data_IF_432940198894
#
_entry.id   IF_432940198894
#
_cell.length_a   1.000
_cell.length_b   1.000
_cell.length_c   1.000
_cell.angle_alpha   90.00
_cell.angle_beta   90.00
_cell.angle_gamma   90.00
#
_symmetry.space_group_name_H-M   'P 1'
#
loop_
_entity.id
_entity.type
_entity.pdbx_description
1 polymer ?
#
# COMPACT_ATOMS: atom_id res chain seq x y z
N UNK A 1 -12.07 5.25 -5.35
CA UNK A 1 -9.92 5.58 -5.60
C UNK A 1 -10.48 6.63 -6.28
N UNK A 2 -9.36 7.68 -6.11
CA UNK A 2 -9.49 8.88 -7.47
C UNK A 2 -8.86 8.51 -8.63
N UNK A 3 -9.38 9.15 -10.03
CA UNK A 3 -8.54 8.63 -11.67
C UNK A 3 -8.79 7.06 -11.18
N UNK A 4 -9.47 6.07 -10.82
CA UNK A 4 -9.51 5.07 -10.86
C UNK A 4 -11.19 4.25 -11.13
N UNK A 5 -11.81 3.81 -11.76
CA UNK A 5 -13.12 2.87 -11.63
C UNK A 5 -13.39 2.25 -10.40
N UNK A 6 -12.30 2.31 -9.35
CA UNK A 6 -12.54 1.00 -8.04
C UNK A 6 -13.06 2.25 -6.59
N UNK A 7 -13.88 1.17 -6.24
CA UNK A 7 -14.72 1.22 -4.99
C UNK A 7 -14.17 0.64 -4.24
N UNK A 8 -13.33 0.47 -3.25
CA UNK A 8 -12.77 -0.49 -1.86
C UNK A 8 -13.41 -0.16 -1.02
N UNK A 9 -13.11 -0.79 -0.03
CA UNK A 9 -13.15 -0.70 1.55
C UNK A 9 -11.07 0.59 1.86
N UNK A 10 -11.09 1.54 2.56
CA UNK A 10 -9.99 2.07 3.20
C UNK A 10 -9.47 0.81 3.55
N UNK A 11 -9.58 0.10 4.14
CA UNK A 11 -8.79 -1.21 4.60
C UNK A 11 -8.46 -1.91 3.08
N UNK A 12 -6.98 -2.25 2.92
CA UNK A 12 -6.32 -3.09 2.11
C UNK A 12 -5.37 -3.88 2.54
N UNK A 13 -5.83 -5.43 2.10
CA UNK A 13 -5.08 -6.48 2.97
C UNK A 13 -3.97 -7.10 1.84
N UNK A 14 -2.77 -7.18 2.98
CA UNK A 14 -1.54 -7.23 2.28
C UNK A 14 -0.96 -8.69 2.68
N UNK A 15 -0.45 -9.44 1.38
CA UNK A 15 -0.06 -10.64 1.83
C UNK A 15 1.06 -10.60 2.58
N UNK A 16 1.79 -9.36 2.87
CA UNK A 16 3.50 -9.16 3.04
C UNK A 16 3.99 -10.15 4.42
N UNK A 17 3.08 -10.18 5.69
CA UNK A 17 3.30 -11.20 6.37
C UNK A 17 2.46 -12.44 6.70
N UNK A 18 2.51 -13.16 5.68
CA UNK A 18 1.86 -14.63 5.67
C UNK A 18 0.45 -15.06 5.98
N UNK A 19 -0.35 -14.23 5.65
CA UNK A 19 -1.99 -14.40 6.10
C UNK A 19 -1.94 -16.16 5.47
N UNK A 20 -3.04 -17.13 5.16
CA UNK A 20 -3.37 -18.05 4.76
C UNK A 20 -4.70 -17.63 3.73
N UNK A 21 -5.14 -18.88 2.93
CA UNK A 21 -6.01 -18.40 1.63
C UNK A 21 -7.34 -18.26 2.17
N UNK A 22 -7.87 -18.68 3.54
CA UNK A 22 -9.24 -19.06 4.01
C UNK A 22 -8.97 -17.47 4.67
N UNK A 23 -8.16 -17.06 5.27
CA UNK A 23 -8.32 -15.58 5.71
C UNK A 23 -8.21 -14.69 5.06
N UNK A 24 -7.58 -14.79 3.91
CA UNK A 24 -7.92 -13.82 2.51
C UNK A 24 -9.33 -13.91 1.97
N UNK A 25 -10.23 -15.44 2.09
CA UNK A 25 -11.22 -15.58 1.38
C UNK A 25 -12.50 -14.65 1.94
N UNK A 26 -12.30 -15.25 3.63
CA UNK A 26 -12.88 -14.40 4.71
C UNK A 26 -13.09 -13.43 4.51
N UNK A 27 -11.35 -12.80 4.91
CA UNK A 27 -12.21 -11.18 4.80
C UNK A 27 -12.84 -10.33 3.34
N UNK A 28 -13.05 -11.18 2.86
CA UNK A 28 -13.78 -10.50 1.44
C UNK A 28 -14.84 -11.13 1.61
N UNK A 29 -15.28 -11.89 2.07
CA UNK A 29 -17.12 -12.40 2.18
C UNK A 29 -17.84 -12.17 3.38
N UNK A 30 -16.65 -11.77 4.49
CA UNK A 30 -17.26 -11.63 5.76
C UNK A 30 -17.06 -10.06 5.85
N UNK A 31 -15.85 -9.46 5.25
CA UNK A 31 -15.78 -8.13 5.83
C UNK A 31 -15.40 -7.00 4.75
N UNK A 32 -15.62 -8.03 3.64
CA UNK A 32 -15.46 -6.81 2.30
C UNK A 32 -14.48 -6.35 1.59
N UNK A 33 -13.43 -6.95 2.03
CA UNK A 33 -11.68 -6.28 2.14
C UNK A 33 -11.57 -6.74 0.64
N UNK A 34 -12.11 -5.74 -0.30
CA UNK A 34 -11.86 -6.48 -1.76
C UNK A 34 -10.26 -5.91 -2.03
N UNK A 35 -9.26 -4.86 -1.77
CA UNK A 35 -8.34 -4.12 -2.46
C UNK A 35 -7.09 -5.23 -1.79
N UNK A 36 -6.95 -6.21 -2.86
CA UNK A 36 -5.76 -7.41 -2.40
C UNK A 36 -4.69 -6.94 -2.69
N UNK A 37 -3.60 -6.81 -1.88
CA UNK A 37 -2.18 -5.99 -2.63
C UNK A 37 -1.41 -7.67 -2.46
N UNK A 38 -0.83 -8.27 -3.47
CA UNK A 38 -0.27 -9.28 -3.63
C UNK A 38 1.18 -9.27 -4.79
N UNK A 39 2.44 -10.34 -3.81
CA UNK A 39 3.56 -10.28 -4.57
C UNK A 39 3.86 -11.92 -4.94
N UNK A 40 4.98 -11.86 -5.82
CA UNK A 40 5.52 -13.18 -5.81
C UNK A 40 5.80 -13.84 -4.52
N UNK A 41 5.69 -13.63 -3.66
CA UNK A 41 6.40 -14.16 -2.34
C UNK A 41 5.34 -14.46 -1.33
N UNK A 42 3.79 -14.03 -1.71
CA UNK A 42 2.94 -14.23 -0.59
C UNK A 42 1.97 -15.58 -0.86
N UNK A 43 2.40 -16.69 -0.86
CA UNK A 43 1.75 -17.76 -1.42
C UNK A 43 0.12 -17.81 -0.65
N UNK A 44 -0.16 -17.86 0.22
CA UNK A 44 -1.53 -17.08 1.13
C UNK A 44 -2.40 -16.28 0.27
N UNK A 45 -1.85 -15.57 0.29
CA UNK A 45 -2.36 -14.41 -0.76
C UNK A 45 -2.82 -14.66 -2.10
N UNK A 46 -2.19 -15.23 -3.31
CA UNK A 46 -1.91 -15.68 -4.47
C UNK A 46 -3.34 -16.75 -4.32
N UNK A 47 -3.15 -17.89 -3.04
CA UNK A 47 -3.95 -18.86 -3.75
C UNK A 47 -5.69 -18.56 -3.03
N UNK A 48 -5.88 -17.51 -1.97
CA UNK A 48 -6.96 -16.30 -1.89
C UNK A 48 -7.56 -16.23 -2.91
N UNK A 49 -6.75 -15.45 -3.57
CA UNK A 49 -7.07 -14.91 -4.94
C UNK A 49 -7.74 -15.37 -5.95
N UNK A 50 -6.88 -16.53 -6.12
CA UNK A 50 -7.26 -17.79 -7.23
C UNK A 50 -8.66 -18.60 -7.05
N UNK A 51 -8.71 -18.55 -5.31
CA UNK A 51 -9.70 -19.38 -4.73
C UNK A 51 -11.32 -18.01 -5.11
N UNK A 52 -10.89 -17.00 -4.91
CA UNK A 52 -11.94 -15.97 -5.11
C UNK A 52 -12.52 -15.74 -7.22
N UNK A 53 -11.17 -16.15 -7.52
CA UNK A 53 -11.21 -15.93 -9.23
C UNK A 53 -11.90 -17.38 -9.38
N UNK A 54 -11.51 -18.21 -9.09
CA UNK A 54 -12.60 -19.61 -9.16
C UNK A 54 -13.89 -19.42 -9.20
N UNK A 55 -14.67 -18.71 -7.82
CA UNK A 55 -15.42 -19.09 -7.71
C UNK A 55 -16.01 -17.53 -8.17
N UNK A 56 -15.65 -17.18 -9.10
CA UNK A 56 -16.57 -16.02 -9.91
C UNK A 56 -16.71 -14.72 -9.56
N UNK A 57 -15.58 -14.43 -8.36
CA UNK A 57 -15.61 -13.33 -7.73
C UNK A 57 -14.22 -12.05 -8.19
N UNK A 58 -13.90 -12.62 -9.75
CA UNK A 58 -12.99 -11.90 -10.12
C UNK A 58 -13.58 -10.11 -10.34
N UNK A 59 -14.55 -9.96 -10.36
CA UNK A 59 -14.78 -8.29 -11.22
C UNK A 59 -15.18 -7.73 -9.26
N UNK A 60 -14.96 -8.64 -8.46
CA UNK A 60 -15.05 -7.51 -7.22
C UNK A 60 -14.17 -7.59 -6.30
N UNK A 61 -12.86 -8.13 -6.75
CA UNK A 61 -11.82 -7.83 -6.00
C UNK A 61 -11.22 -6.76 -6.92
N UNK A 62 -10.20 -5.32 -6.03
CA UNK A 62 -8.88 -5.03 -7.01
C UNK A 62 -7.89 -5.80 -6.71
N UNK A 63 -7.15 -6.50 -7.95
CA UNK A 63 -6.08 -6.89 -7.16
C UNK A 63 -4.70 -5.84 -7.86
N UNK A 64 -3.93 -5.73 -6.32
CA UNK A 64 -2.63 -4.76 -6.42
C UNK A 64 -1.55 -5.62 -6.82
N UNK A 65 -0.31 -5.07 -7.96
CA UNK A 65 0.50 -6.45 -7.72
C UNK A 65 1.91 -5.19 -8.87
N UNK A 66 2.70 -5.19 -9.10
CA UNK A 66 3.77 -4.91 -10.13
C UNK A 66 4.81 -5.00 -9.90
N UNK A 67 5.95 -4.60 -10.19
CA UNK A 67 7.09 -5.39 -11.40
C UNK A 67 8.04 -4.17 -10.48
N UNK A 68 9.52 -5.10 -10.11
CA UNK A 68 10.67 -3.84 -9.53
C UNK A 68 11.73 -3.81 -10.49
N UNK A 69 11.64 -4.26 -11.72
CA UNK A 69 12.39 -4.15 -12.78
C UNK A 69 12.14 -2.92 -13.26
N UNK A 70 13.32 -2.41 -13.24
CA UNK A 70 12.98 -0.17 -13.96
C UNK A 70 13.29 -0.28 -15.36
N UNK A 71 13.18 -2.06 -16.00
CA UNK A 71 13.80 -2.01 -17.47
C UNK A 71 12.33 -2.13 -18.30
N UNK A 72 12.38 -1.73 -19.42
CA UNK A 72 11.11 -1.63 -20.20
C UNK A 72 10.55 -3.57 -20.71
N UNK A 73 11.98 -4.16 -20.69
CA UNK A 73 11.51 -5.16 -21.36
C UNK A 73 11.40 -6.19 -20.20
N UNK A 74 11.43 -5.81 -18.69
CA UNK A 74 11.18 -6.66 -17.25
C UNK A 74 9.61 -6.53 -17.13
N UNK A 75 9.20 -5.16 -17.57
CA UNK A 75 7.52 -5.06 -17.25
C UNK A 75 6.82 -5.96 -17.25
N UNK A 76 7.08 -6.08 -19.00
CA UNK A 76 5.82 -7.15 -19.24
C UNK A 76 5.63 -8.70 -19.15
N UNK A 77 7.21 -9.07 -18.55
CA UNK A 77 7.70 -10.67 -18.23
C UNK A 77 7.13 -10.25 -16.70
N UNK A 78 6.84 -9.72 -15.78
CA UNK A 78 6.83 -9.48 -14.47
C UNK A 78 5.08 -9.44 -14.16
N UNK A 79 4.82 -8.41 -15.26
CA UNK A 79 3.16 -8.51 -14.98
C UNK A 79 2.52 -10.30 -15.55
N UNK A 80 3.27 -10.78 -16.93
CA UNK A 80 2.80 -12.24 -16.79
C UNK A 80 3.00 -12.91 -16.01
N UNK A 81 4.14 -13.05 -15.16
CA UNK A 81 4.38 -13.88 -14.38
C UNK A 81 3.40 -13.67 -13.31
N UNK A 82 2.79 -12.34 -12.61
CA UNK A 82 2.05 -12.61 -11.90
C UNK A 82 0.75 -12.60 -12.51
N UNK A 83 0.36 -12.65 -13.50
CA UNK A 83 -0.87 -12.67 -14.55
C UNK A 83 -1.22 -14.11 -14.19
N UNK A 84 -0.06 -15.32 -14.89
CA UNK A 84 -0.16 -16.18 -14.47
C UNK A 84 -0.35 -17.24 -13.25
N UNK A 85 0.22 -16.67 -11.95
CA UNK A 85 0.88 -16.96 -10.88
C UNK A 85 -1.01 -17.06 -10.54
N UNK A 86 -1.76 -15.95 -10.57
CA UNK A 86 -3.13 -15.46 -9.91
C UNK A 86 -3.84 -16.05 -11.14
N UNK A 87 -3.88 -16.71 -11.84
CA UNK A 87 -4.70 -17.00 -13.34
C UNK A 87 -5.83 -15.95 -13.43
N UNK A 88 -5.12 -14.75 -13.75
CA UNK A 88 -5.83 -13.89 -14.42
C UNK A 88 -5.67 -13.06 -15.47
N UNK A 89 -5.82 -12.38 -16.77
CA UNK A 89 -5.71 -11.73 -17.72
C UNK A 89 -5.82 -10.00 -17.30
N UNK A 90 -6.19 -9.52 -16.19
CA UNK A 90 -5.80 -8.28 -16.05
C UNK A 90 -5.13 -8.01 -14.46
N UNK A 91 -4.93 -7.14 -14.22
CA UNK A 91 -4.21 -7.02 -12.68
C UNK A 91 -4.61 -5.18 -12.60
N UNK A 92 -5.37 -5.26 -11.90
CA UNK A 92 -6.12 -4.05 -11.48
C UNK A 92 -5.51 -2.63 -11.55
N UNK A 93 -4.52 -2.79 -10.26
CA UNK A 93 -3.57 -1.48 -9.87
C UNK A 93 -2.09 -2.21 -10.19
N UNK A 94 -1.42 -1.76 -11.43
CA UNK A 94 -0.22 -2.34 -11.38
C UNK A 94 1.06 -1.15 -11.13
N UNK A 95 1.54 -1.65 -10.26
CA UNK A 95 2.86 -0.57 -9.65
C UNK A 95 4.17 -1.13 -10.64
N UNK A 96 5.31 0.13 -10.46
CA UNK A 96 6.42 0.15 -10.51
C UNK A 96 7.22 0.32 -9.45
N UNK A 97 7.20 -0.89 -8.68
CA UNK A 97 7.62 -0.57 -7.35
C UNK A 97 9.17 0.13 -6.71
N UNK A 98 9.33 0.74 -6.03
CA UNK A 98 10.31 1.33 -5.06
C UNK A 98 11.09 2.09 -6.10
N UNK A 99 10.58 2.99 -6.80
CA UNK A 99 11.43 3.96 -7.41
C UNK A 99 12.33 4.89 -6.40
N UNK A 100 13.60 4.67 -6.94
CA UNK A 100 14.88 5.47 -6.09
C UNK A 100 15.48 6.30 -6.82
N UNK A 101 15.44 6.60 -8.02
CA UNK A 101 15.94 7.54 -9.49
C UNK A 101 14.85 7.63 -10.43
N UNK A 102 15.10 8.92 -11.41
CA UNK A 102 14.49 9.03 -12.03
C UNK A 102 14.52 8.00 -13.39
N UNK A 103 15.83 7.57 -13.31
CA UNK A 103 16.17 6.73 -14.62
C UNK A 103 14.99 5.18 -14.56
N UNK A 104 15.03 5.02 -13.33
CA UNK A 104 13.85 4.02 -13.31
C UNK A 104 12.95 4.42 -14.27
N UNK A 105 12.03 5.82 -14.29
CA UNK A 105 10.99 6.21 -15.53
C UNK A 105 11.04 6.04 -16.55
N UNK A 106 12.29 5.86 -16.82
CA UNK A 106 12.82 6.13 -18.47
C UNK A 106 11.29 6.40 -19.34
N UNK A 107 11.22 6.38 -20.36
CA UNK A 107 10.42 6.79 -21.37
C UNK A 107 9.75 5.30 -21.73
N UNK A 108 10.92 4.28 -21.80
CA UNK A 108 10.64 2.95 -22.72
C UNK A 108 9.97 2.10 -21.33
N UNK A 109 10.75 2.42 -20.23
CA UNK A 109 9.71 1.64 -19.02
C UNK A 109 8.33 2.36 -18.91
N UNK A 110 8.50 3.16 -18.86
CA UNK A 110 6.46 4.33 -18.65
C UNK A 110 5.67 3.62 -19.76
N UNK A 111 6.53 3.62 -21.04
CA UNK A 111 5.49 3.58 -22.40
C UNK A 111 5.24 1.78 -22.10
N UNK A 112 6.45 1.41 -21.65
CA UNK A 112 5.52 -0.32 -21.13
C UNK A 112 4.52 -0.55 -20.76
N UNK A 113 4.28 0.32 -19.40
CA UNK A 113 3.11 0.49 -18.28
C UNK A 113 2.52 0.90 -19.31
N UNK A 114 2.15 1.83 -19.80
CA UNK A 114 0.76 2.62 -20.59
C UNK A 114 0.72 1.37 -21.64
N UNK A 115 1.18 0.68 -22.34
CA UNK A 115 0.98 -0.06 -23.17
C UNK A 115 0.14 -1.40 -22.80
N UNK A 116 0.56 -1.98 -21.47
CA UNK A 116 -0.79 -2.72 -20.52
C UNK A 116 -1.56 -2.02 -20.22
N UNK A 117 -1.85 -0.89 -20.14
CA UNK A 117 -2.99 -0.21 -19.63
C UNK A 117 -3.75 0.03 -20.66
N UNK A 118 -3.30 0.25 -21.86
CA UNK A 118 -3.86 0.10 -23.56
C UNK A 118 -4.40 -1.07 -23.86
N UNK A 119 -3.17 -2.06 -23.64
CA UNK A 119 -4.09 -3.37 -23.86
C UNK A 119 -5.19 -4.23 -23.10
N UNK A 120 -5.62 -3.43 -21.62
CA UNK A 120 -6.75 -3.40 -20.66
C UNK A 120 -6.15 -4.80 -19.84
N UNK A 121 -5.29 -4.99 -19.90
CA UNK A 121 -3.83 -5.73 -18.29
C UNK A 121 -3.66 -5.36 -17.42
N UNK A 122 -3.34 -3.56 -17.38
CA UNK A 122 -3.50 -2.86 -16.33
C UNK A 122 -4.99 -2.25 -16.17
N UNK A 123 -5.32 -1.95 -15.10
CA UNK A 123 -6.34 -1.54 -14.86
C UNK A 123 -6.33 0.27 -14.54
N UNK A 124 -4.95 0.88 -13.83
CA UNK A 124 -4.91 1.50 -13.29
C UNK A 124 -2.96 1.49 -13.20
N UNK A 125 -2.67 2.53 -13.61
CA UNK A 125 -1.00 2.73 -12.95
C UNK A 125 -0.50 3.47 -12.05
N UNK A 126 0.63 2.65 -11.21
CA UNK A 126 1.34 3.17 -10.18
C UNK A 126 2.46 2.95 -9.60
N UNK A 127 3.07 3.97 -9.19
CA UNK A 127 4.31 3.49 -8.34
C UNK A 127 4.25 3.70 -6.84
N UNK A 128 4.99 3.42 -6.61
CA UNK A 128 6.05 3.63 -5.17
C UNK A 128 7.17 3.96 -5.05
N UNK A 129 6.91 5.08 -3.69
CA UNK A 129 8.84 5.52 -3.40
C UNK A 129 8.87 5.38 -2.28
N UNK A 130 10.05 5.46 -1.82
CA UNK A 130 10.19 5.78 -0.39
C UNK A 130 11.03 7.12 -0.01
N UNK A 131 11.17 7.96 -1.26
CA UNK A 131 11.58 9.21 -1.57
C UNK A 131 10.01 10.20 -2.01
N UNK A 132 10.14 11.17 -1.00
CA UNK A 132 8.67 11.79 -1.01
C UNK A 132 8.95 13.23 -1.79
N UNK A 133 10.02 13.38 -2.39
CA UNK A 133 10.21 14.51 -3.53
C UNK A 133 10.32 13.60 -4.92
N UNK A 134 10.98 12.40 -4.74
CA UNK A 134 10.76 11.47 -6.35
C UNK A 134 8.57 11.17 -6.37
N UNK A 135 8.42 11.06 -5.15
CA UNK A 135 7.01 10.51 -5.26
C UNK A 135 6.30 12.13 -5.72
N UNK A 136 6.51 12.91 -5.86
CA UNK A 136 5.70 13.86 -5.83
C UNK A 136 5.71 14.31 -7.44
N UNK A 137 6.90 14.79 -7.46
CA UNK A 137 7.30 14.33 -8.79
C UNK A 137 7.16 13.80 -9.97
N UNK A 138 7.43 12.30 -9.74
CA UNK A 138 6.31 11.98 -10.51
C UNK A 138 4.60 11.71 -10.83
N UNK A 139 3.91 11.91 -9.94
CA UNK A 139 2.74 12.76 -10.12
C UNK A 139 2.58 13.67 -10.96
N UNK A 140 3.77 14.61 -11.00
CA UNK A 140 3.13 15.56 -12.36
C UNK A 140 3.52 14.85 -13.58
N UNK A 141 4.80 14.27 -13.38
CA UNK A 141 5.52 13.62 -14.55
C UNK A 141 4.78 12.60 -15.53
N UNK A 142 4.34 11.62 -15.05
CA UNK A 142 4.00 10.49 -15.42
C UNK A 142 2.09 10.49 -15.07
N UNK A 143 1.64 11.26 -15.13
CA UNK A 143 -0.07 10.86 -14.92
C UNK A 143 -0.82 10.20 -14.14
N UNK A 144 -0.06 9.59 -13.05
CA UNK A 144 -0.51 8.58 -12.29
C UNK A 144 -2.18 8.14 -11.71
N UNK A 145 -2.25 7.16 -12.08
CA UNK A 145 -3.68 7.20 -11.38
C UNK A 145 -3.71 6.40 -9.74
N UNK A 146 -2.40 6.17 -9.21
CA UNK A 146 -2.86 5.68 -8.27
C UNK A 146 -0.83 6.05 -7.70
N UNK A 147 -0.90 6.97 -6.36
CA UNK A 147 0.35 6.50 -6.05
C UNK A 147 0.41 5.95 -4.36
N UNK A 148 1.37 4.69 -4.08
CA UNK A 148 2.17 4.33 -3.16
C UNK A 148 2.88 4.62 -2.47
N UNK A 149 2.34 5.49 -0.78
CA UNK A 149 3.68 6.22 -0.33
C UNK A 149 3.97 5.50 0.78
N UNK A 150 4.73 6.06 1.77
CA UNK A 150 4.90 5.46 3.24
C UNK A 150 4.73 6.43 3.67
N UNK A 151 3.40 6.15 4.46
CA UNK A 151 3.01 6.98 5.55
C UNK A 151 1.91 6.33 6.83
N UNK A 152 2.78 7.42 8.07
CA UNK A 152 2.33 6.69 9.43
C UNK A 152 3.44 7.89 10.79
N UNK A 153 2.75 7.35 12.06
CA UNK A 153 3.05 8.00 12.74
C UNK A 153 4.54 8.60 12.70
N UNK A 154 5.20 8.10 12.39
CA UNK A 154 6.39 8.32 12.62
C UNK A 154 7.52 8.76 11.42
N UNK A 155 6.41 8.58 9.99
CA UNK A 155 7.24 9.05 8.83
C UNK A 155 6.03 10.45 8.68
N UNK A 156 5.82 10.72 8.77
CA UNK A 156 4.58 11.97 8.47
C UNK A 156 5.29 13.07 7.36
N UNK A 157 6.23 13.09 6.87
CA UNK A 157 6.82 14.23 5.95
C UNK A 157 5.68 14.34 4.51
N UNK A 158 4.79 12.99 4.10
CA UNK A 158 4.22 13.45 3.48
C UNK A 158 3.52 14.14 3.61
N UNK A 159 3.01 14.64 4.70
CA UNK A 159 1.83 15.39 4.92
C UNK A 159 2.00 17.13 4.01
N UNK A 160 3.25 17.15 4.20
CA UNK A 160 3.57 18.72 3.70
C UNK A 160 4.14 18.65 2.01
N UNK A 161 5.03 17.44 1.94
CA UNK A 161 5.84 17.41 0.86
C UNK A 161 5.08 16.61 -0.74
N UNK A 162 3.78 15.97 -0.29
CA UNK A 162 2.97 15.26 -1.25
C UNK A 162 1.61 15.57 -1.06
N UNK A 163 1.12 15.99 0.11
CA UNK A 163 -0.33 15.71 0.43
C UNK A 163 -0.72 17.37 0.07
N UNK A 164 -0.03 17.82 0.72
CA UNK A 164 -0.19 19.34 1.09
C UNK A 164 -0.30 19.96 -0.60
N UNK A 165 0.51 19.06 -1.74
CA UNK A 165 0.42 19.34 -2.91
C UNK A 165 -0.72 18.57 -4.05
N UNK A 166 -0.95 18.10 -3.36
CA UNK A 166 -1.85 17.18 -3.95
C UNK A 166 -3.55 18.10 -4.42
N UNK A 167 -3.92 18.49 -5.69
CA UNK A 167 -5.34 18.80 -5.90
C UNK A 167 -6.55 18.17 -6.28
N UNK A 168 -7.56 18.44 -6.19
CA UNK A 168 -8.89 17.60 -6.32
C UNK A 168 -8.71 16.62 -7.08
N UNK A 169 -8.33 16.72 -8.25
CA UNK A 169 -7.91 15.79 -9.64
C UNK A 169 -6.61 15.27 -9.36
N UNK A 170 -6.60 14.11 -8.41
CA UNK A 170 -4.87 13.46 -7.68
C UNK A 170 -5.36 12.06 -8.14
N UNK A 171 -3.93 11.61 -8.00
CA UNK A 171 -4.00 9.71 -7.68
C UNK A 171 -5.03 9.24 -6.43
N UNK A 172 -5.42 8.33 -6.57
CA UNK A 172 -5.38 7.81 -5.35
C UNK A 172 -5.00 7.49 -4.72
N UNK A 173 -4.42 7.65 -3.43
CA UNK A 173 -3.47 7.47 -2.22
C UNK A 173 -3.46 5.97 -1.71
N UNK A 174 -2.60 5.17 -1.79
CA UNK A 174 -2.54 3.99 -1.08
C UNK A 174 -1.16 3.89 -0.08
N UNK A 175 -1.86 3.98 1.59
CA UNK A 175 -0.62 4.11 2.44
C UNK A 175 0.02 2.50 2.89
N UNK A 176 0.77 2.85 3.28
CA UNK A 176 1.86 1.18 3.39
C UNK A 176 2.65 1.85 4.34
N UNK A 177 3.38 0.13 4.98
CA UNK A 177 3.82 0.76 6.23
C UNK A 177 3.58 1.02 7.37
N UNK A 178 2.05 1.32 7.94
CA UNK A 178 1.39 1.87 8.46
C UNK A 178 1.60 1.80 10.00
N UNK A 179 2.02 0.18 10.30
CA UNK A 179 2.41 0.10 11.49
C UNK A 179 4.11 0.21 11.70
N UNK A 180 4.94 0.24 11.00
CA UNK A 180 6.07 0.84 10.66
C UNK A 180 7.00 -0.74 10.92
N UNK A 181 7.15 -1.61 9.90
CA UNK A 181 7.38 -3.13 10.11
C UNK A 181 7.14 -3.66 11.87
N UNK A 182 5.91 -3.16 12.37
CA UNK A 182 5.79 -3.43 14.00
C UNK A 182 6.41 -2.72 14.64
N UNK A 183 7.27 -1.77 14.45
CA UNK A 183 7.80 -1.18 15.32
C UNK A 183 7.32 0.31 16.12
N UNK A 184 6.14 0.66 15.79
CA UNK A 184 5.01 1.71 16.46
C UNK A 184 3.83 0.21 17.41
N UNK A 185 4.21 -1.07 16.77
CA UNK A 185 3.35 -1.71 18.12
C UNK A 185 4.13 -2.29 19.49
N UNK A 186 5.16 -1.38 19.75
CA UNK A 186 6.28 -1.91 20.85
C UNK A 186 6.66 -0.18 21.76
N UNK A 187 6.87 -0.30 22.78
CA UNK A 187 6.94 0.57 23.39
C UNK A 187 8.18 1.23 23.29
N UNK A 188 8.83 2.66 23.37
CA UNK A 188 9.10 3.50 22.80
C UNK A 188 9.42 4.91 23.89
N UNK A 189 10.64 4.89 24.81
CA UNK A 189 11.03 6.48 25.23
C UNK A 189 10.23 6.71 26.20
N UNK A 190 10.05 5.37 26.90
CA UNK A 190 8.84 5.45 28.00
C UNK A 190 7.16 5.68 28.12
N UNK A 191 6.96 5.96 26.61
CA UNK A 191 5.57 5.55 26.06
C UNK A 191 5.10 4.71 25.38
N UNK A 192 3.68 4.50 25.43
CA UNK A 192 2.87 3.24 25.02
C UNK A 192 3.17 2.84 23.46
N UNK A 193 2.72 1.77 23.33
CA UNK A 193 3.01 1.38 22.07
C UNK A 193 1.44 1.69 21.36
N UNK A 194 1.38 2.10 19.93
CA UNK A 194 0.02 2.13 19.38
C UNK A 194 -0.32 0.31 19.29
N UNK A 195 -1.86 0.38 18.96
CA UNK A 195 -2.43 -1.12 18.44
C UNK A 195 -2.08 -0.95 16.76
N UNK A 196 -2.65 -2.02 16.15
CA UNK A 196 -2.49 -1.65 14.89
C UNK A 196 -3.34 -1.06 14.06
N UNK A 197 -4.78 -1.23 14.35
CA UNK A 197 -6.13 -0.39 14.18
C UNK A 197 -5.81 1.10 14.43
N UNK A 198 -5.20 1.78 15.42
CA UNK A 198 -4.83 3.20 15.61
C UNK A 198 -3.22 3.37 14.53
N UNK A 199 -2.72 2.61 14.44
CA UNK A 199 -1.74 2.91 13.12
C UNK A 199 -2.92 2.92 11.68
N UNK A 200 -3.13 2.01 11.43
CA UNK A 200 -4.49 2.73 10.58
C UNK A 200 -5.42 3.67 10.21
N UNK A 201 -6.45 4.04 11.38
CA UNK A 201 -6.96 5.20 11.92
C UNK A 201 -6.18 6.61 11.40
N UNK A 202 -4.85 6.44 12.39
CA UNK A 202 -3.93 7.74 12.33
C UNK A 202 -3.88 8.19 10.75
N UNK A 203 -3.46 7.03 9.51
CA UNK A 203 -3.09 6.81 8.14
C UNK A 203 -4.60 7.09 7.53
N UNK A 204 -5.28 6.95 8.05
CA UNK A 204 -6.94 6.92 6.98
C UNK A 204 -7.61 8.28 7.80
N UNK A 205 -6.87 8.65 8.85
CA UNK A 205 -6.99 10.33 9.31
C UNK A 205 -6.83 10.91 8.57
N UNK A 206 -5.84 11.05 7.77
CA UNK A 206 -5.40 12.18 5.96
C UNK A 206 -6.28 12.40 5.27
N UNK A 207 -6.77 13.32 4.61
CA UNK A 207 -8.27 13.34 3.80
C UNK A 207 -7.40 13.27 2.69
N UNK A 208 -6.03 13.06 2.30
CA UNK A 208 -5.95 12.49 0.85
C UNK A 208 -4.86 11.04 1.10
N UNK A 209 -5.74 10.34 1.62
CA UNK A 209 -5.56 8.67 1.78
C UNK A 209 -6.42 7.97 1.72
N UNK A 210 -6.50 7.77 0.42
CA UNK A 210 -7.34 6.81 0.04
C UNK A 210 -7.61 5.48 0.69
N UNK A 211 -6.38 4.02 0.80
CA UNK A 211 -6.19 3.27 1.46
C UNK A 211 -5.44 2.88 2.08
N UNK A 212 -5.30 1.96 3.14
CA UNK A 212 -4.26 1.87 3.88
C UNK A 212 -3.76 0.33 3.85
N UNK A 213 -2.34 0.07 3.59
CA UNK A 213 -2.35 -1.62 3.52
C UNK A 213 -2.01 -2.05 4.99
N UNK A 214 -3.01 -3.25 5.45
CA UNK A 214 -3.05 -4.17 6.49
C UNK A 214 -2.09 -5.19 6.30
N UNK A 215 -1.47 -5.62 7.33
CA UNK A 215 -0.03 -6.53 7.00
C UNK A 215 -0.70 -7.65 8.03
N UNK A 216 -1.47 -7.99 8.53
CA UNK A 216 -2.13 -9.11 9.14
C UNK A 216 -1.34 -10.98 8.83
N UNK A 217 -1.32 -11.51 10.02
CA UNK A 217 -0.78 -12.60 9.80
C UNK A 217 -1.74 -13.85 10.17
N UNK A 218 -3.57 -13.48 10.84
CA UNK A 218 -4.18 -14.57 11.27
C UNK A 218 -5.62 -13.81 10.73
N UNK A 219 -6.59 -14.80 11.15
CA UNK A 219 -7.86 -13.97 11.15
C UNK A 219 -8.53 -13.05 12.24
N UNK A 220 -8.23 -13.69 13.08
CA UNK A 220 -7.88 -12.37 14.14
C UNK A 220 -7.77 -11.15 13.92
N UNK A 221 -6.29 -10.94 13.50
CA UNK A 221 -5.90 -9.78 12.92
C UNK A 221 -6.46 -9.07 12.77
N UNK A 222 -7.14 -9.32 11.63
CA UNK A 222 -8.07 -8.73 10.47
C UNK A 222 -9.48 -8.00 11.19
N UNK A 223 -9.63 -9.29 11.74
CA UNK A 223 -11.17 -8.71 12.78
C UNK A 223 -11.16 -7.73 13.65
N UNK A 224 -9.83 -7.73 14.39
CA UNK A 224 -9.61 -6.40 15.13
C UNK A 224 -8.98 -5.23 14.71
N UNK A 225 -8.28 -5.36 13.26
CA UNK A 225 -8.07 -4.30 12.59
C UNK A 225 -9.21 -3.89 11.95
N UNK A 226 -10.47 -4.88 11.03
CA UNK A 226 -11.13 -3.60 10.72
C UNK A 226 -12.37 -3.31 11.75
N UNK A 227 -12.48 -3.96 12.90
CA UNK A 227 -13.67 -3.25 13.76
C UNK A 227 -12.76 -2.38 14.61
N UNK A 228 -11.32 -2.31 14.57
CA UNK A 228 -10.94 -0.95 15.04
C UNK A 228 -10.78 0.60 14.26
N UNK A 229 -10.83 0.52 13.15
CA UNK A 229 -10.92 1.17 12.10
C UNK A 229 -12.36 1.58 11.31
N UNK A 230 -13.11 0.45 11.76
CA UNK A 230 -14.82 0.94 11.88
C UNK A 230 -15.10 1.75 13.11
N UNK A 231 -14.28 1.97 14.02
CA UNK A 231 -14.74 3.14 15.10
C UNK A 231 -14.34 4.44 14.20
N UNK A 232 -13.80 4.78 13.35
CA UNK A 232 -14.06 6.25 13.12
C UNK A 232 -12.50 6.57 13.14
N UNK A 233 -12.71 8.20 13.25
CA UNK A 233 -11.81 8.85 13.46
C UNK A 233 -10.55 9.02 14.87
N UNK A 234 -9.45 9.23 15.26
CA UNK A 234 -9.14 8.99 16.39
C UNK A 234 -9.36 10.02 17.24
N UNK A 235 -9.49 10.30 18.39
CA UNK A 235 -9.40 11.19 19.30
C UNK A 235 -8.57 12.20 19.14
N UNK A 236 -8.88 13.40 19.54
CA UNK A 236 -8.06 14.25 18.99
C UNK A 236 -6.47 14.53 20.20
N UNK A 237 -6.57 14.17 21.49
CA UNK A 237 -6.00 13.75 22.42
C UNK A 237 -5.04 13.20 22.05
N UNK A 238 -5.74 11.90 21.50
CA UNK A 238 -5.03 10.38 21.43
C UNK A 238 -4.32 10.40 20.65
N UNK A 239 -4.83 11.20 19.24
CA UNK A 239 -3.91 11.42 18.37
C UNK A 239 -2.86 12.34 18.29
N UNK A 240 -2.68 13.62 19.08
CA UNK A 240 -1.33 13.94 19.64
C UNK A 240 -0.31 12.83 20.57
N UNK A 241 -0.83 12.28 21.26
CA UNK A 241 0.02 11.25 22.10
C UNK A 241 1.01 10.63 20.91
N UNK A 242 0.01 10.16 19.81
CA UNK A 242 0.48 9.33 18.94
C UNK A 242 1.24 9.49 17.92
N UNK A 243 1.33 11.33 17.74
CA UNK A 243 2.45 11.66 17.29
C UNK A 243 3.58 11.94 18.26
N UNK A 244 3.30 12.90 19.05
CA UNK A 244 4.44 12.14 20.00
C UNK A 244 5.45 11.26 20.45
N UNK A 245 4.97 9.81 20.36
CA UNK A 245 5.57 8.84 20.54
C UNK A 245 5.75 8.44 18.76
N UNK A 246 5.15 8.75 17.66
CA UNK A 246 5.74 8.29 16.26
C UNK A 246 7.48 9.31 16.30
N UNK A 247 7.26 10.37 16.76
CA UNK A 247 8.60 11.31 16.69
C UNK A 247 9.65 10.41 17.85
N UNK A 248 9.11 10.33 18.98
CA UNK A 248 10.26 9.12 19.92
C UNK A 248 10.77 7.50 19.17
N UNK A 249 9.71 7.42 18.31
CA UNK A 249 10.12 5.74 17.34
C UNK A 249 10.35 6.04 16.02
N UNK A 250 11.14 7.42 15.53
CA UNK A 250 11.82 7.99 14.74
C UNK A 250 12.74 8.21 15.08
N UNK A 251 13.06 8.73 16.27
CA UNK A 251 14.54 9.39 17.13
C UNK A 251 15.46 8.16 17.09
N UNK A 252 15.11 7.00 17.41
CA UNK A 252 15.50 5.95 18.02
C UNK A 252 16.17 5.37 17.53
N UNK A 253 15.55 5.37 15.66
CA UNK A 253 16.14 4.44 14.41
C UNK A 253 17.31 5.39 13.93
N UNK A 254 17.50 6.88 14.25
CA UNK A 254 18.69 8.05 13.97
C UNK A 254 19.96 7.83 14.57
N UNK A 255 19.57 7.33 15.84
CA UNK A 255 21.02 6.77 16.73
C UNK A 255 21.45 5.48 16.85
N UNK A 256 21.01 4.76 15.76
CA UNK A 256 21.76 3.58 15.35
C UNK A 256 22.15 3.13 13.77
N UNK A 257 22.29 4.59 13.23
CA UNK A 257 22.67 4.87 12.01
C UNK A 257 24.10 5.74 12.09
N UNK A 258 24.68 5.72 13.70
CA UNK A 258 25.28 6.85 13.61
C UNK A 258 26.46 5.21 14.56
N UNK A 259 26.70 4.38 14.31
CA UNK A 259 27.54 3.32 14.88
C UNK A 259 27.91 2.21 13.72
N UNK A 260 28.36 2.78 12.09
CA UNK A 260 28.14 1.90 11.45
C UNK A 260 28.92 1.97 10.28
N UNK A 261 30.05 3.00 9.94
CA UNK A 261 31.33 3.27 9.28
C UNK A 261 32.11 3.39 10.39
N UNK A 262 33.19 1.90 10.09
CA UNK A 262 34.39 2.37 10.21
C UNK A 262 34.47 1.05 8.88
#
# INVERSE_FOLDING_TARGET
>A
MPRTPYRVAPLGLSGSFGIDAVSVERAFHELGLSYLFVTPRTPGMIEGIRKLVRAGHRDEIVIASGAHIPFGWGIGREWGRMARLLGVDRIDVFHLFWIQAHWYVTGKTWSEMRRLKEEGKAGALAVSSHDRAMARALVDELGLDVLMVRYNAAHRGAETEVFATLGDDRPAVVSYTATRWGKLLRPASGLGPMTAPECYRFALGHPKVDVVLCGAKSWAEIIDDVAGVAAGPLDPARLEEIKRFGDAVRATARGRVGFGRS
#
